data_IF_871125160667
#
_entry.id   IF_871125160667
#
_cell.length_a   1.000
_cell.length_b   1.000
_cell.length_c   1.000
_cell.angle_alpha   90.00
_cell.angle_beta   90.00
_cell.angle_gamma   90.00
#
_symmetry.space_group_name_H-M   'P 1'
#
loop_
_entity.id
_entity.type
_entity.pdbx_description
1 polymer ?
#
# COMPACT_ATOMS: atom_id res chain seq x y z
N UNK A 1 14.90 42.01 -17.34
CA UNK A 1 16.29 41.37 -15.86
C UNK A 1 15.51 40.13 -15.71
N UNK A 2 15.79 39.29 -16.47
CA UNK A 2 15.18 37.92 -15.86
C UNK A 2 16.73 37.84 -14.46
N UNK A 3 16.11 37.20 -13.98
CA UNK A 3 16.64 36.78 -12.16
C UNK A 3 17.19 35.45 -12.88
N UNK A 4 18.86 35.52 -13.10
CA UNK A 4 18.84 34.25 -12.78
C UNK A 4 19.17 33.68 -10.80
N UNK A 5 18.06 32.77 -10.63
CA UNK A 5 17.93 31.96 -9.46
C UNK A 5 19.21 31.38 -9.52
N UNK A 6 19.71 31.14 -8.54
CA UNK A 6 21.26 29.73 -9.31
C UNK A 6 20.44 28.46 -9.07
N UNK A 7 20.11 27.66 -10.33
CA UNK A 7 19.46 26.85 -9.95
C UNK A 7 20.58 25.66 -9.67
N UNK A 8 20.09 25.29 -8.54
CA UNK A 8 20.97 24.10 -7.74
C UNK A 8 21.27 22.65 -9.02
N UNK A 9 22.95 22.64 -9.09
CA UNK A 9 22.95 21.50 -9.91
C UNK A 9 22.17 20.66 -9.58
N UNK A 10 21.94 19.35 -10.63
CA UNK A 10 21.16 18.20 -10.54
C UNK A 10 21.95 17.39 -9.69
N UNK A 11 22.87 17.20 -9.78
CA UNK A 11 23.82 16.84 -8.49
C UNK A 11 23.39 16.78 -6.83
N UNK A 12 22.60 18.45 -6.59
CA UNK A 12 23.08 19.26 -5.53
C UNK A 12 21.26 19.03 -5.08
N UNK A 13 20.36 18.71 -6.32
CA UNK A 13 19.07 18.02 -6.00
C UNK A 13 18.87 17.22 -5.58
N UNK A 14 19.43 15.97 -6.21
CA UNK A 14 19.69 14.47 -5.80
C UNK A 14 19.90 14.26 -4.58
N UNK A 15 20.96 14.71 -3.92
CA UNK A 15 21.64 14.66 -2.49
C UNK A 15 20.77 15.17 -1.98
N UNK A 16 20.19 16.29 -2.08
CA UNK A 16 19.13 17.05 -0.83
C UNK A 16 17.87 15.84 -0.91
N UNK A 17 17.33 15.02 -2.09
CA UNK A 17 16.41 14.11 -1.82
C UNK A 17 16.74 12.79 -0.98
N UNK A 18 17.96 12.59 -1.28
CA UNK A 18 18.17 10.76 -0.83
C UNK A 18 18.65 12.13 0.82
N UNK A 19 18.89 13.33 1.71
CA UNK A 19 19.06 13.46 2.38
C UNK A 19 17.81 14.05 3.49
N UNK A 20 17.05 14.41 2.60
CA UNK A 20 15.60 14.84 2.97
C UNK A 20 14.82 13.47 3.12
N UNK A 21 14.53 12.18 2.42
CA UNK A 21 14.02 11.11 2.77
C UNK A 21 14.72 10.23 3.88
N UNK A 22 15.96 10.27 3.90
CA UNK A 22 16.90 9.56 4.86
C UNK A 22 16.33 10.62 6.42
N UNK A 23 16.19 11.70 6.45
CA UNK A 23 15.62 12.37 7.56
C UNK A 23 14.30 12.48 8.12
N UNK A 24 13.21 12.12 6.92
CA UNK A 24 11.90 11.60 6.87
C UNK A 24 11.44 10.46 7.78
N UNK A 25 12.62 9.36 7.17
CA UNK A 25 12.42 8.01 7.36
C UNK A 25 12.56 8.26 9.45
N UNK A 26 13.90 8.87 9.63
CA UNK A 26 14.13 8.47 11.29
C UNK A 26 13.20 9.46 11.99
N UNK A 27 12.86 10.78 11.51
CA UNK A 27 11.96 11.70 12.24
C UNK A 27 10.81 10.69 12.43
N UNK A 28 10.43 9.72 11.25
CA UNK A 28 8.96 8.96 11.77
C UNK A 28 9.30 7.60 12.87
N UNK A 29 10.34 7.32 13.06
CA UNK A 29 10.43 6.21 14.06
C UNK A 29 9.74 6.11 14.88
N UNK A 30 9.80 7.26 16.03
CA UNK A 30 9.23 7.52 17.23
C UNK A 30 7.68 7.55 17.04
N UNK A 31 7.29 7.91 16.31
CA UNK A 31 5.71 8.56 16.38
C UNK A 31 5.13 6.92 15.10
N UNK A 32 5.75 6.03 14.22
CA UNK A 32 5.01 5.31 13.61
C UNK A 32 5.25 3.72 13.98
N UNK A 33 6.62 3.54 15.00
CA UNK A 33 7.56 2.30 14.91
C UNK A 33 6.04 1.36 15.96
N UNK A 34 5.18 2.01 16.76
CA UNK A 34 4.34 1.58 17.97
C UNK A 34 3.07 1.03 16.67
N UNK A 35 2.27 2.07 16.27
CA UNK A 35 1.35 1.48 15.58
C UNK A 35 1.24 0.62 14.57
N UNK A 36 2.72 0.82 13.38
CA UNK A 36 3.02 -0.26 12.57
C UNK A 36 3.26 -1.31 13.39
N UNK A 37 3.52 -1.69 14.68
CA UNK A 37 4.06 -2.69 15.03
C UNK A 37 2.56 -3.65 15.83
N UNK A 38 1.75 -2.94 15.82
CA UNK A 38 0.41 -3.05 16.17
C UNK A 38 -0.70 -3.72 14.59
N UNK A 39 -0.35 -2.80 14.13
CA UNK A 39 -0.99 -3.14 12.35
C UNK A 39 -0.34 -4.64 12.05
N UNK A 40 0.96 -5.06 12.24
CA UNK A 40 1.99 -5.84 11.67
C UNK A 40 0.88 -7.35 12.55
N UNK A 41 0.75 -6.93 13.86
CA UNK A 41 -0.02 -8.22 14.92
C UNK A 41 -1.45 -8.57 14.27
N UNK A 42 -1.94 -7.39 14.29
CA UNK A 42 -3.20 -7.38 13.70
C UNK A 42 -3.64 -8.13 12.42
N UNK A 43 -2.52 -8.25 11.27
CA UNK A 43 -2.82 -8.39 10.39
C UNK A 43 -2.40 -10.20 9.97
N UNK A 44 -1.00 -10.56 10.90
CA UNK A 44 -0.77 -11.69 11.43
C UNK A 44 -1.35 -12.61 12.49
N UNK A 45 -2.61 -12.18 13.06
CA UNK A 45 -3.18 -12.59 13.81
C UNK A 45 -4.64 -12.98 12.59
N UNK A 46 -4.92 -12.28 11.73
CA UNK A 46 -6.02 -12.61 10.69
C UNK A 46 -5.45 -13.78 9.62
N UNK A 47 -4.57 -13.78 9.84
CA UNK A 47 -3.77 -14.55 8.29
C UNK A 47 -3.92 -16.33 9.53
N UNK A 48 -3.39 -15.85 10.57
CA UNK A 48 -3.06 -17.22 11.58
C UNK A 48 -4.87 -17.83 11.66
N UNK A 49 -5.47 -16.88 11.59
CA UNK A 49 -7.18 -17.75 11.97
C UNK A 49 -7.54 -17.65 10.82
N UNK A 50 -7.11 -18.15 9.44
CA UNK A 50 -7.49 -18.66 8.34
C UNK A 50 -8.12 -17.33 7.43
N UNK A 51 -7.91 -16.22 7.67
CA UNK A 51 -8.66 -14.82 7.03
C UNK A 51 -7.51 -14.44 6.36
N UNK A 52 -7.62 -13.32 5.42
CA UNK A 52 -6.76 -12.71 4.29
C UNK A 52 -6.66 -11.43 4.64
N UNK A 53 -5.58 -10.80 3.93
CA UNK A 53 -5.24 -9.06 3.92
C UNK A 53 -6.07 -8.53 2.51
N UNK A 54 -6.75 -8.14 2.72
CA UNK A 54 -7.63 -7.10 1.02
C UNK A 54 -6.68 -5.78 0.92
N UNK A 55 -5.75 -5.57 -0.05
CA UNK A 55 -5.33 -4.51 -0.02
C UNK A 55 -5.94 -3.44 -1.09
N UNK A 56 -5.69 -2.08 -0.94
CA UNK A 56 -6.42 -1.20 -2.07
C UNK A 56 -5.56 0.09 -1.79
N UNK A 57 -5.64 0.77 -3.12
CA UNK A 57 -5.04 2.19 -3.03
C UNK A 57 -5.35 2.71 -4.57
N UNK A 58 -5.13 3.95 -4.84
CA UNK A 58 -5.11 4.73 -6.02
C UNK A 58 -3.60 4.76 -6.61
N UNK A 59 -3.48 4.88 -7.80
CA UNK A 59 -2.26 5.60 -8.52
C UNK A 59 -1.32 4.95 -8.06
N UNK A 60 0.20 5.43 -7.79
CA UNK A 60 1.14 4.66 -7.24
C UNK A 60 0.86 3.62 -5.73
N UNK A 61 -0.31 4.00 -4.88
CA UNK A 61 -0.52 3.76 -3.90
C UNK A 61 -1.40 2.17 -4.48
N UNK A 62 -1.81 2.01 -5.76
CA UNK A 62 -2.39 0.90 -6.06
C UNK A 62 -1.17 -0.16 -6.64
N UNK A 63 -0.19 0.44 -7.02
CA UNK A 63 1.13 -0.55 -7.01
C UNK A 63 1.49 -0.87 -5.90
N UNK A 64 1.61 -0.37 -4.33
CA UNK A 64 1.44 -0.90 -3.21
C UNK A 64 0.89 -1.78 -3.04
N UNK A 65 -0.28 -1.49 -3.15
CA UNK A 65 -1.44 -2.57 -3.03
C UNK A 65 -0.94 -4.19 -3.56
N UNK A 66 -0.66 -4.05 -4.93
CA UNK A 66 -0.46 -4.94 -5.86
C UNK A 66 1.20 -5.48 -5.16
N UNK A 67 2.37 -5.06 -4.89
CA UNK A 67 3.24 -5.27 -4.49
C UNK A 67 3.19 -6.40 -2.99
N UNK A 68 2.48 -5.56 -1.99
CA UNK A 68 2.06 -6.13 -1.29
C UNK A 68 1.29 -7.45 -0.78
N UNK A 69 0.53 -7.21 -1.33
CA UNK A 69 -0.38 -9.14 -1.91
C UNK A 69 0.61 -9.84 -2.66
N UNK A 70 1.50 -9.15 -3.98
CA UNK A 70 2.25 -10.37 -4.20
C UNK A 70 3.18 -11.25 -3.03
N UNK A 71 3.77 -9.85 -2.43
CA UNK A 71 4.78 -10.31 -0.76
C UNK A 71 4.24 -11.52 -0.33
N UNK A 72 2.67 -11.44 -0.07
CA UNK A 72 2.11 -12.38 0.89
C UNK A 72 1.91 -13.67 0.28
N UNK A 73 1.15 -13.77 -0.94
CA UNK A 73 0.81 -14.58 -1.82
C UNK A 73 2.21 -15.72 -2.14
N UNK A 74 3.32 -15.17 -2.70
CA UNK A 74 4.62 -15.63 -2.91
C UNK A 74 5.19 -15.98 -2.10
N UNK A 75 6.39 -15.14 -1.57
CA UNK A 75 7.46 -14.80 -0.53
C UNK A 75 8.00 -13.46 -0.36
N UNK A 76 8.06 -13.20 0.75
CA UNK A 76 9.38 -12.43 1.23
C UNK A 76 9.98 -12.78 2.09
N UNK A 77 11.84 -12.55 1.69
CA UNK A 77 13.10 -12.45 2.59
C UNK A 77 13.07 -14.30 2.80
N UNK A 78 12.34 -14.90 3.61
CA UNK A 78 12.50 -16.52 3.54
C UNK A 78 11.27 -17.40 2.83
N UNK A 79 11.81 -18.45 2.58
CA UNK A 79 10.79 -19.42 2.47
C UNK A 79 9.49 -19.69 3.22
N UNK A 80 8.26 -19.98 3.08
CA UNK A 80 7.26 -20.11 3.43
C UNK A 80 5.71 -20.72 2.89
N UNK A 81 4.91 -21.21 3.62
CA UNK A 81 3.95 -21.35 2.44
C UNK A 81 2.44 -20.19 2.13
N UNK A 82 1.88 -20.11 1.19
CA UNK A 82 1.44 -18.68 0.32
C UNK A 82 0.64 -18.63 1.61
N UNK A 83 0.72 -17.05 1.31
CA UNK A 83 -0.40 -16.33 2.72
C UNK A 83 -1.42 -16.07 1.90
N UNK A 84 -2.47 -15.84 2.31
CA UNK A 84 -3.67 -15.25 1.91
C UNK A 84 -3.50 -13.76 1.46
N UNK A 85 -3.61 -13.25 0.70
CA UNK A 85 -3.04 -12.01 0.38
C UNK A 85 -4.20 -11.28 -1.07
N UNK A 86 -4.83 -10.29 -0.99
CA UNK A 86 -5.53 -10.11 -2.58
C UNK A 86 -5.66 -8.23 -2.67
N UNK A 87 -4.69 -7.91 -3.59
CA UNK A 87 -4.72 -6.37 -4.24
C UNK A 87 -6.12 -6.36 -5.40
N UNK A 88 -7.37 -5.23 -4.24
CA UNK A 88 -8.47 -4.84 -5.08
C UNK A 88 -8.23 -3.99 -6.11
N UNK A 89 -7.12 -3.96 -6.40
CA UNK A 89 -6.60 -2.56 -7.57
C UNK A 89 -6.19 -3.46 -9.36
N UNK A 90 -6.67 -4.63 -9.60
CA UNK A 90 -5.95 -5.49 -10.46
C UNK A 90 -6.60 -5.36 -11.51
N UNK A 91 -8.06 -6.22 -11.05
CA UNK A 91 -9.61 -6.74 -11.65
C UNK A 91 -9.95 -5.41 -12.73
N UNK A 92 -8.96 -5.02 -14.05
CA UNK A 92 -9.61 -4.09 -14.41
C UNK A 92 -11.76 -4.19 -15.25
N UNK A 93 -11.73 -4.99 -15.27
CA UNK A 93 -13.06 -5.20 -15.63
C UNK A 93 -14.10 -4.60 -14.37
N UNK A 94 -13.65 -5.23 -13.45
CA UNK A 94 -14.24 -4.84 -11.75
C UNK A 94 -14.19 -3.67 -11.41
N UNK A 95 -13.46 -3.02 -12.04
CA UNK A 95 -13.09 -1.04 -11.52
C UNK A 95 -13.44 -0.97 -12.21
N UNK A 96 -13.59 -0.94 -14.20
CA UNK A 96 -14.19 -0.21 -14.91
C UNK A 96 -15.69 -0.37 -14.47
N UNK A 97 -16.31 -1.55 -14.50
CA UNK A 97 -18.04 -1.41 -14.59
C UNK A 97 -18.63 -0.75 -13.31
N UNK A 98 -17.97 -0.97 -12.02
CA UNK A 98 -18.33 -0.54 -10.87
C UNK A 98 -18.03 1.23 -10.89
N UNK A 99 -17.07 1.63 -11.76
CA UNK A 99 -16.70 3.09 -11.83
C UNK A 99 -17.80 3.97 -12.95
N UNK A 100 -17.97 3.24 -13.89
CA UNK A 100 -19.00 3.32 -14.84
C UNK A 100 -20.32 3.46 -14.48
N UNK A 101 -20.84 2.40 -13.77
CA UNK A 101 -22.17 2.24 -13.41
C UNK A 101 -22.58 2.57 -12.45
N UNK A 102 -21.82 2.97 -10.89
CA UNK A 102 -22.23 3.77 -10.04
C UNK A 102 -21.26 4.73 -9.45
N UNK A 103 -20.08 5.08 -9.04
CA UNK A 103 -19.49 5.65 -8.79
C UNK A 103 -17.52 5.40 -9.08
N UNK A 104 -16.66 5.96 -9.13
CA UNK A 104 -15.35 5.74 -8.37
C UNK A 104 -14.95 5.20 -7.21
N UNK A 105 -15.94 6.12 -6.15
CA UNK A 105 -15.64 6.14 -5.03
C UNK A 105 -16.28 4.38 -4.16
N UNK A 106 -16.90 3.89 -5.32
CA UNK A 106 -17.19 2.64 -4.87
C UNK A 106 -16.80 1.21 -5.20
N UNK A 107 -15.57 1.85 -6.33
CA UNK A 107 -14.26 0.54 -6.70
C UNK A 107 -13.87 -0.24 -5.68
N UNK A 108 -13.55 0.12 -4.65
CA UNK A 108 -13.01 -0.79 -3.68
C UNK A 108 -14.29 -1.15 -2.59
N UNK A 109 -15.34 -0.35 -2.27
CA UNK A 109 -16.10 -1.02 -1.25
C UNK A 109 -16.87 -1.68 -1.70
N UNK A 110 -17.61 -1.94 -2.88
CA UNK A 110 -18.42 -3.07 -4.10
C UNK A 110 -17.23 -3.98 -3.98
N UNK A 111 -16.22 -4.76 -3.66
CA UNK A 111 -15.32 -5.38 -3.72
C UNK A 111 -15.05 -5.95 -2.80
N UNK A 112 -14.87 -5.06 -1.59
CA UNK A 112 -14.62 -5.42 -0.08
C UNK A 112 -16.00 -6.36 0.47
N UNK A 113 -17.40 -5.21 0.09
CA UNK A 113 -18.66 -6.55 0.45
C UNK A 113 -18.86 -7.46 -0.09
N UNK A 114 -18.32 -7.80 -1.44
CA UNK A 114 -18.35 -9.17 -2.03
C UNK A 114 -17.36 -10.26 -1.46
N UNK A 115 -16.06 -10.09 -1.37
CA UNK A 115 -14.61 -10.91 -1.27
C UNK A 115 -14.61 -10.94 0.35
N UNK A 116 -15.05 -9.67 1.37
CA UNK A 116 -14.85 -9.77 2.62
C UNK A 116 -15.39 -10.70 3.72
N UNK A 117 -14.73 -11.51 4.61
CA UNK A 117 -15.29 -11.85 5.34
C UNK A 117 -14.73 -11.39 7.09
N UNK A 118 -15.60 -11.79 8.56
CA UNK A 118 -15.21 -11.05 9.50
C UNK A 118 -14.05 -12.33 9.80
N UNK A 119 -13.28 -11.10 10.36
CA UNK A 119 -11.50 -11.63 10.59
C UNK A 119 -10.85 -11.56 9.41
N UNK A 120 -11.55 -11.07 8.49
CA UNK A 120 -10.32 -10.37 7.31
C UNK A 120 -10.08 -8.75 7.68
N UNK A 121 -8.80 -8.21 7.40
CA UNK A 121 -8.47 -7.40 7.57
C UNK A 121 -8.11 -6.41 6.09
N UNK A 122 -8.70 -5.13 5.77
CA UNK A 122 -8.23 -4.00 4.80
C UNK A 122 -7.09 -3.32 5.19
N UNK A 123 -5.98 -3.24 3.97
CA UNK A 123 -5.09 -2.38 4.03
C UNK A 123 -5.54 -1.08 3.25
N UNK A 124 -5.51 -0.41 3.84
CA UNK A 124 -5.86 1.23 2.59
C UNK A 124 -4.64 2.04 2.66
N UNK A 125 -4.32 2.38 1.42
CA UNK A 125 -2.60 2.90 1.05
C UNK A 125 -3.21 4.51 0.61
#
# INVERSE_FOLDING_TARGET
MVHAGESASLEARVASHFGDSAKLKLDAVAALSAPIARAIELMAGALRAGGKILACGNGGSAADAQHFAAELVNRFERERPPLAGLALTTDSSTLTSIGNDYSYEQVFEKQLRALGRKGDVLLAI
#
